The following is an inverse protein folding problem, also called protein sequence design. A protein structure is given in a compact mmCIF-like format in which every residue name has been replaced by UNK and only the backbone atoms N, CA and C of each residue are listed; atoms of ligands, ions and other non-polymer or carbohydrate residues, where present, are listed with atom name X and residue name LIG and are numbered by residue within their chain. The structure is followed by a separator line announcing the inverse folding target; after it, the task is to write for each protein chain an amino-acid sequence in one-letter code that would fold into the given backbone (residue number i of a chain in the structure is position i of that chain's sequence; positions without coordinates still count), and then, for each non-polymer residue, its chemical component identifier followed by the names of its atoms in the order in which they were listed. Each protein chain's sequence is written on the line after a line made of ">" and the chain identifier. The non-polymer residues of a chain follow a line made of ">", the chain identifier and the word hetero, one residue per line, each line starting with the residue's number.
data_IF_048932385312
#
_entry.id   IF_048932385312
#
_cell.length_a   1.000
_cell.length_b   1.000
_cell.length_c   1.000
_cell.angle_alpha   90.00
_cell.angle_beta   90.00
_cell.angle_gamma   90.00
#
_symmetry.space_group_name_H-M   'P 1'
#
loop_
_entity.id
_entity.type
_entity.pdbx_description
1 polymer ?
#
# COMPACT_ATOMS: atom_id res chain seq x y z
N UNK A 1 5.47 13.52 5.20
CA UNK A 1 4.04 13.31 4.48
C UNK A 1 3.32 12.81 5.33
N UNK A 2 1.88 13.15 5.46
CA UNK A 2 0.87 12.57 5.93
C UNK A 2 0.14 11.74 5.68
N UNK A 3 -0.30 10.47 6.44
CA UNK A 3 -1.32 9.55 5.52
C UNK A 3 -2.38 10.57 5.08
N UNK A 4 -2.56 9.93 3.80
CA UNK A 4 -3.55 10.08 2.86
C UNK A 4 -4.93 9.34 3.48
N UNK A 5 -4.66 8.18 2.58
CA UNK A 5 -5.35 7.33 3.17
C UNK A 5 -4.80 5.62 3.55
N UNK A 6 -6.03 5.48 4.08
CA UNK A 6 -5.49 3.57 5.01
C UNK A 6 -6.92 2.73 4.02
N UNK A 7 -6.09 1.72 3.27
CA UNK A 7 -6.72 0.69 2.49
C UNK A 7 -7.09 -0.68 3.52
N UNK A 8 -7.69 -1.69 3.52
CA UNK A 8 -7.79 -2.70 4.50
C UNK A 8 -7.40 -4.14 3.20
N UNK A 9 -6.91 -4.08 2.39
CA UNK A 9 -7.38 -5.24 1.20
C UNK A 9 -6.79 -6.53 1.40
N UNK A 10 -5.63 -6.43 2.28
CA UNK A 10 -4.39 -8.16 2.87
C UNK A 10 -4.67 -8.06 4.48
N UNK A 11 -3.93 -9.28 4.58
CA UNK A 11 -3.70 -9.53 6.10
C UNK A 11 -3.08 -7.73 6.80
N UNK A 12 -2.37 -6.55 6.36
CA UNK A 12 -2.15 -5.74 6.97
C UNK A 12 -2.86 -4.40 6.00
N UNK A 13 -2.98 -3.68 6.66
CA UNK A 13 -3.24 -2.35 6.13
C UNK A 13 -2.23 -1.94 5.02
N UNK A 14 -2.95 -0.61 3.76
CA UNK A 14 -1.89 -0.12 2.98
C UNK A 14 -1.68 1.33 4.20
N UNK A 15 -0.70 2.03 3.96
CA UNK A 15 -0.99 3.32 4.48
C UNK A 15 -0.22 4.37 3.00
N UNK A 16 -1.53 4.90 2.61
CA UNK A 16 -1.07 5.44 1.43
C UNK A 16 -0.87 7.13 1.84
N UNK A 17 0.21 7.50 1.30
CA UNK A 17 0.84 9.01 1.38
C UNK A 17 1.04 10.18 0.00
N UNK A 18 -0.06 8.86 -0.99
CA UNK A 18 -0.54 9.99 -2.08
C UNK A 18 -1.65 9.78 -2.47
N UNK A 19 -2.20 10.60 -3.30
CA UNK A 19 -3.46 10.77 -3.70
C UNK A 19 -3.50 9.97 -5.73
N UNK A 20 -2.19 9.49 -6.29
CA UNK A 20 -1.96 8.88 -7.39
C UNK A 20 -1.04 7.52 -7.28
N UNK A 21 -1.74 6.44 -7.70
CA UNK A 21 -0.94 5.41 -8.01
C UNK A 21 -1.55 4.98 -8.89
N UNK A 22 -0.95 4.08 -9.62
CA UNK A 22 -1.40 3.28 -10.90
C UNK A 22 -1.72 2.11 -10.69
N UNK A 23 -2.88 1.71 -11.39
CA UNK A 23 -3.71 0.65 -11.28
C UNK A 23 -3.04 -1.13 -10.78
N UNK A 24 -2.09 -1.29 -11.90
CA UNK A 24 -0.69 -1.89 -11.85
C UNK A 24 0.12 -2.12 -10.35
N UNK A 25 0.35 -0.52 -9.97
CA UNK A 25 1.20 -0.46 -8.75
C UNK A 25 0.39 -0.74 -7.23
N UNK A 26 -0.75 -0.68 -7.44
CA UNK A 26 -1.71 -1.11 -6.53
C UNK A 26 -1.71 -2.38 -6.41
N UNK A 27 -2.24 -3.18 -7.87
CA UNK A 27 -2.16 -4.44 -7.48
C UNK A 27 -1.18 -5.17 -6.89
N UNK A 28 0.07 -5.23 -7.33
CA UNK A 28 1.34 -5.52 -6.35
C UNK A 28 1.11 -4.84 -5.27
N UNK A 29 0.51 -3.53 -4.51
CA UNK A 29 0.30 -3.39 -3.30
C UNK A 29 -0.44 -4.27 -2.31
N UNK A 30 -1.01 -5.07 -3.18
CA UNK A 30 -2.51 -5.67 -2.43
C UNK A 30 -1.49 -6.77 -2.15
N UNK A 31 -1.00 -7.38 -3.45
CA UNK A 31 -0.48 -9.03 -3.36
C UNK A 31 0.93 -8.67 -2.18
N UNK A 32 1.51 -7.95 -1.99
CA UNK A 32 2.73 -7.16 -0.86
C UNK A 32 1.91 -7.44 0.49
N UNK A 33 0.64 -6.66 0.43
CA UNK A 33 -0.27 -6.83 1.69
C UNK A 33 -0.70 -8.36 2.17
N UNK A 34 -0.60 -9.01 1.84
CA UNK A 34 -0.85 -10.88 1.48
C UNK A 34 0.03 -11.20 2.44
N UNK A 35 1.18 -11.04 2.45
CA UNK A 35 2.42 -11.96 2.68
C UNK A 35 2.60 -12.01 4.29
N UNK A 36 2.20 -13.37 4.58
CA UNK A 36 2.30 -13.82 6.17
C UNK A 36 3.62 -12.72 6.67
N UNK A 37 4.84 -12.65 6.61
CA UNK A 37 5.67 -12.12 6.81
C UNK A 37 5.72 -10.46 7.68
N UNK A 38 5.01 -10.27 6.60
CA UNK A 38 4.26 -8.52 6.86
C UNK A 38 3.48 -8.39 8.15
N UNK A 39 3.91 -7.80 9.26
CA UNK A 39 2.96 -8.02 10.67
C UNK A 39 2.05 -6.30 10.67
N UNK A 40 2.53 -5.49 10.44
CA UNK A 40 2.01 -3.79 10.45
C UNK A 40 1.42 -3.05 9.81
N UNK A 41 2.12 -3.19 8.62
CA UNK A 41 1.52 -2.14 7.47
C UNK A 41 2.50 -2.27 6.10
N UNK A 42 1.79 -1.86 4.87
CA UNK A 42 2.62 -1.40 3.97
C UNK A 42 2.64 0.09 3.38
N UNK A 43 3.68 0.63 4.02
CA UNK A 43 3.89 2.50 3.49
C UNK A 43 3.85 2.65 2.19
N UNK A 44 2.96 3.34 1.27
CA UNK A 44 2.75 3.44 0.36
C UNK A 44 2.83 4.90 -0.17
N UNK A 45 4.32 4.98 -0.53
CA UNK A 45 5.05 6.69 -0.64
C UNK A 45 4.84 7.29 -2.15
N UNK A 46 5.09 8.25 -2.33
CA UNK A 46 4.53 9.11 -3.13
C UNK A 46 5.36 9.23 -4.29
N UNK A 47 6.68 8.43 -4.82
CA UNK A 47 7.17 8.05 -5.88
C UNK A 47 7.14 6.79 -6.11
N UNK A 48 5.59 6.17 -5.56
CA UNK A 48 5.64 4.54 -5.86
C UNK A 48 5.02 4.92 -7.35
N UNK A 49 5.64 3.52 -8.10
CA UNK A 49 5.57 3.33 -9.21
C UNK A 49 5.57 1.99 -9.70
N UNK A 50 4.82 0.99 -10.99
CA UNK A 50 4.90 0.06 -11.36
C UNK A 50 6.04 -0.58 -11.56
#
# INVERSE_FOLDING_TARGET
>A
VPIRKIINTGMVPLHIYTDQIEEKAMKQLENVSMLSLIHHHVAVMPDVHW
#
